data_IF_604075739202
#
_entry.id   IF_604075739202
#
_cell.length_a   1.000
_cell.length_b   1.000
_cell.length_c   1.000
_cell.angle_alpha   90.00
_cell.angle_beta   90.00
_cell.angle_gamma   90.00
#
_symmetry.space_group_name_H-M   'P 1'
#
loop_
_entity.id
_entity.type
_entity.pdbx_description
1 polymer ?
#
# COMPACT_ATOMS: atom_id res chain seq x y z
N UNK A 1 -8.09 12.85 -19.68
CA UNK A 1 -7.97 11.73 -19.08
C UNK A 1 -6.83 10.93 -18.93
N UNK A 2 -6.64 10.72 -17.61
CA UNK A 2 -4.88 9.33 -17.38
C UNK A 2 -4.75 8.64 -17.72
N UNK A 3 -3.80 7.90 -18.68
CA UNK A 3 -3.76 6.69 -19.19
C UNK A 3 -3.12 6.17 -17.50
N UNK A 4 -4.01 4.29 -17.89
CA UNK A 4 -4.27 3.47 -16.79
C UNK A 4 -3.14 2.18 -17.51
N UNK A 5 -2.61 1.47 -16.62
CA UNK A 5 -2.17 0.62 -16.66
C UNK A 5 -2.90 -0.89 -16.20
N UNK A 6 -3.31 -1.36 -17.27
CA UNK A 6 -4.33 -3.09 -16.72
C UNK A 6 -3.13 -4.08 -17.38
N UNK A 7 -3.27 -4.86 -16.24
CA UNK A 7 -2.57 -6.44 -16.65
C UNK A 7 -3.77 -7.18 -16.54
N UNK A 8 -3.68 -8.39 -17.84
CA UNK A 8 -4.71 -9.31 -17.61
C UNK A 8 -4.49 -10.23 -16.87
N UNK A 9 -5.16 -11.37 -16.61
CA UNK A 9 -5.43 -12.70 -15.98
C UNK A 9 -3.95 -13.33 -16.41
N UNK A 10 -4.24 -13.58 -17.43
CA UNK A 10 -3.01 -14.62 -17.68
C UNK A 10 -1.45 -13.69 -18.21
N UNK A 11 -1.30 -12.61 -17.81
CA UNK A 11 -0.11 -11.55 -18.27
C UNK A 11 0.78 -12.10 -16.97
N UNK A 12 1.85 -11.92 -17.84
CA UNK A 12 3.38 -12.53 -16.49
C UNK A 12 4.20 -11.44 -16.96
N UNK A 13 4.92 -10.63 -15.55
CA UNK A 13 5.67 -9.54 -15.70
C UNK A 13 6.76 -10.19 -14.64
N UNK A 14 8.30 -10.57 -15.35
CA UNK A 14 9.33 -11.83 -14.61
C UNK A 14 10.38 -10.40 -14.98
N UNK A 15 10.80 -9.70 -13.29
CA UNK A 15 12.06 -8.71 -13.85
C UNK A 15 12.83 -8.73 -12.63
N UNK A 16 14.52 -8.40 -12.70
CA UNK A 16 14.64 -7.86 -11.14
C UNK A 16 13.92 -7.02 -10.60
N UNK A 17 13.85 -5.74 -10.83
CA UNK A 17 12.88 -5.07 -10.28
C UNK A 17 11.63 -4.04 -11.39
N UNK A 18 10.41 -4.37 -10.58
CA UNK A 18 9.60 -3.66 -11.53
C UNK A 18 8.92 -2.41 -10.89
N UNK A 19 8.89 -1.15 -11.34
CA UNK A 19 8.41 -0.25 -11.24
C UNK A 19 7.18 0.29 -11.99
N UNK A 20 5.82 -0.27 -11.70
CA UNK A 20 4.75 -0.06 -12.87
C UNK A 20 3.97 1.48 -12.54
N UNK A 21 4.54 3.05 -12.86
CA UNK A 21 3.48 3.83 -13.09
C UNK A 21 2.70 4.16 -13.48
N UNK A 22 2.09 5.39 -13.42
CA UNK A 22 1.18 6.24 -14.12
C UNK A 22 1.26 7.80 -14.02
N UNK A 23 2.35 7.80 -12.62
CA UNK A 23 2.43 9.19 -12.60
C UNK A 23 4.07 9.49 -13.62
N UNK A 24 4.55 10.93 -13.96
CA UNK A 24 5.88 11.00 -14.35
C UNK A 24 7.05 10.91 -14.08
N UNK A 25 7.91 10.55 -14.66
CA UNK A 25 9.41 10.60 -13.71
C UNK A 25 10.34 11.39 -14.95
N UNK A 26 10.76 12.67 -14.58
CA UNK A 26 12.05 13.31 -15.33
C UNK A 26 13.01 12.94 -15.65
N UNK A 27 13.92 12.89 -17.05
CA UNK A 27 14.88 12.28 -17.61
C UNK A 27 15.85 12.36 -16.81
N UNK A 28 15.79 13.28 -16.21
CA UNK A 28 16.92 14.23 -15.51
C UNK A 28 16.67 13.48 -14.28
N UNK A 29 15.71 13.07 -13.21
CA UNK A 29 15.71 12.20 -12.22
C UNK A 29 15.77 10.77 -12.44
N UNK A 30 15.44 10.32 -13.55
CA UNK A 30 15.57 8.73 -13.86
C UNK A 30 16.71 8.61 -13.63
N UNK A 31 17.84 9.44 -14.77
CA UNK A 31 19.21 9.43 -14.97
C UNK A 31 20.30 9.29 -13.60
N UNK A 32 19.49 10.06 -12.78
CA UNK A 32 20.32 10.37 -11.54
C UNK A 32 19.97 9.33 -10.24
N UNK A 33 19.20 8.68 -10.36
CA UNK A 33 18.72 7.80 -9.80
C UNK A 33 17.32 8.25 -8.30
N UNK A 34 16.65 9.46 -8.95
CA UNK A 34 16.06 10.31 -8.24
C UNK A 34 14.56 9.89 -8.52
N UNK A 35 14.41 9.04 -7.78
CA UNK A 35 13.00 8.19 -8.51
C UNK A 35 11.51 9.16 -7.88
N UNK A 36 11.81 9.96 -8.15
CA UNK A 36 10.48 10.99 -7.71
C UNK A 36 9.79 11.12 -8.87
N UNK A 37 8.22 10.99 -8.78
CA UNK A 37 6.87 10.82 -9.21
C UNK A 37 6.03 11.91 -9.20
N UNK A 38 5.42 12.24 -10.54
CA UNK A 38 4.65 13.51 -10.16
C UNK A 38 3.43 13.48 -11.31
N UNK A 39 2.26 13.38 -10.92
CA UNK A 39 1.03 13.82 -12.14
C UNK A 39 -0.01 14.64 -10.99
N UNK A 40 -0.41 15.90 -12.37
CA UNK A 40 -1.96 15.98 -11.89
C UNK A 40 -3.28 15.57 -12.69
N UNK A 41 -2.99 14.79 -12.88
CA UNK A 41 -4.46 13.68 -13.66
C UNK A 41 -4.90 12.45 -12.72
N UNK A 42 -6.15 12.47 -12.68
CA UNK A 42 -6.37 10.97 -12.21
C UNK A 42 -5.97 9.61 -13.15
N UNK A 43 -5.34 8.49 -12.66
CA UNK A 43 -5.13 7.29 -13.33
C UNK A 43 -5.07 6.56 -12.53
N UNK A 44 -5.31 5.19 -13.04
CA UNK A 44 -5.19 3.94 -12.09
C UNK A 44 -4.52 2.68 -12.76
N UNK A 45 -3.37 1.91 -11.94
CA UNK A 45 -2.96 0.44 -12.20
C UNK A 45 -4.60 -0.51 -11.61
N UNK A 46 -4.32 -1.71 -12.27
CA UNK A 46 -5.08 -2.49 -11.83
C UNK A 46 -4.27 -4.34 -12.56
N UNK A 47 -4.10 -4.56 -11.61
CA UNK A 47 -3.25 -5.76 -11.97
C UNK A 47 -4.16 -7.07 -11.81
N UNK A 48 -4.37 -8.04 -12.95
CA UNK A 48 -4.96 -9.20 -12.38
C UNK A 48 -4.44 -10.25 -13.01
N UNK A 49 -2.48 -10.36 -13.00
CA UNK A 49 -1.97 -11.03 -13.62
C UNK A 49 -0.64 -11.64 -12.81
N UNK A 50 0.39 -12.24 -13.18
CA UNK A 50 1.30 -12.35 -11.99
C UNK A 50 2.36 -11.36 -12.23
N UNK A 51 2.95 -10.74 -11.25
CA UNK A 51 4.22 -9.89 -11.26
C UNK A 51 5.47 -10.43 -10.37
N UNK A 52 6.18 -10.95 -10.76
CA UNK A 52 7.34 -11.64 -9.69
C UNK A 52 8.45 -10.93 -9.96
N UNK A 53 9.45 -10.72 -8.80
CA UNK A 53 10.58 -10.25 -9.25
C UNK A 53 11.72 -9.82 -7.91
N UNK A 54 12.58 -9.02 -7.06
CA UNK A 54 13.47 -8.67 -5.72
C UNK A 54 12.20 -7.46 -5.69
N UNK A 55 12.15 -6.88 -6.13
CA UNK A 55 10.82 -6.05 -5.39
C UNK A 55 9.94 -5.65 -6.84
N UNK A 56 9.01 -4.97 -6.42
CA UNK A 56 8.07 -4.21 -7.06
C UNK A 56 7.45 -2.67 -6.67
N UNK A 57 7.25 -1.85 -7.38
CA UNK A 57 6.45 -0.95 -7.02
C UNK A 57 5.52 -0.58 -7.77
N UNK A 58 3.97 -0.33 -7.81
CA UNK A 58 2.85 -0.10 -8.16
C UNK A 58 2.54 1.51 -7.45
N UNK A 59 2.75 2.41 -8.87
CA UNK A 59 2.84 3.54 -8.14
C UNK A 59 1.73 4.33 -8.88
N UNK A 60 0.41 5.10 -8.26
CA UNK A 60 -0.87 5.48 -9.28
C UNK A 60 -1.54 6.21 -7.85
N UNK A 61 -2.40 7.06 -8.57
CA UNK A 61 -3.69 7.65 -7.48
C UNK A 61 -3.95 6.67 -7.05
N UNK A 62 -5.21 5.76 -8.05
CA UNK A 62 -5.53 4.57 -7.65
C UNK A 62 -4.66 3.50 -7.92
N UNK A 63 -4.61 2.38 -7.24
CA UNK A 63 -4.25 0.78 -7.66
C UNK A 63 -5.33 -0.32 -6.69
N UNK A 64 -5.65 -0.97 -7.81
CA UNK A 64 -6.54 -2.27 -7.66
C UNK A 64 -5.36 -3.35 -7.60
N UNK A 65 -5.06 -4.11 -6.78
CA UNK A 65 -4.34 -5.72 -7.26
C UNK A 65 -5.22 -6.90 -6.91
N UNK A 66 -5.99 -7.64 -8.07
CA UNK A 66 -6.36 -9.22 -8.12
C UNK A 66 -6.13 -9.97 -8.46
N UNK A 67 -4.75 -9.37 -8.48
CA UNK A 67 -3.61 -10.84 -9.56
C UNK A 67 -2.65 -11.45 -8.65
N UNK A 68 -1.40 -12.02 -8.71
CA UNK A 68 -0.44 -12.33 -7.24
C UNK A 68 0.97 -11.34 -8.01
N UNK A 69 1.32 -10.82 -6.43
CA UNK A 69 2.95 -10.25 -6.47
C UNK A 69 3.44 -11.21 -5.81
N UNK A 70 4.84 -11.54 -6.38
CA UNK A 70 5.45 -12.15 -5.64
C UNK A 70 6.77 -11.91 -5.41
N UNK A 71 7.59 -11.30 -4.47
CA UNK A 71 8.96 -10.47 -4.28
C UNK A 71 9.78 -11.56 -3.49
N UNK A 72 11.69 -11.03 -3.18
CA UNK A 72 11.92 -11.84 -2.57
C UNK A 72 12.57 -10.85 -0.96
N UNK A 73 12.41 -9.38 -2.16
CA UNK A 73 13.41 -8.55 -0.76
C UNK A 73 11.48 -7.54 -0.61
N UNK A 74 11.04 -6.61 -1.60
CA UNK A 74 10.29 -5.73 -1.33
C UNK A 74 8.86 -5.73 -2.28
N UNK A 75 7.81 -5.22 -1.50
CA UNK A 75 6.96 -4.98 -2.48
C UNK A 75 6.40 -3.23 -2.01
N UNK A 76 5.66 -2.80 -2.62
CA UNK A 76 5.43 -1.46 -1.94
C UNK A 76 3.89 -1.03 -3.57
N UNK A 77 3.10 -0.39 -2.56
CA UNK A 77 1.90 0.18 -3.23
C UNK A 77 1.50 1.50 -2.79
N UNK A 78 2.18 2.39 -3.61
CA UNK A 78 2.21 3.79 -3.44
C UNK A 78 1.02 4.70 -4.02
N UNK A 79 0.02 5.00 -3.43
CA UNK A 79 -0.91 5.98 -3.99
C UNK A 79 -0.92 7.03 -3.59
N UNK A 80 -0.50 8.02 -5.14
CA UNK A 80 -1.21 9.44 -4.61
C UNK A 80 -0.72 10.30 -6.17
N UNK A 81 -0.18 10.97 -6.25
CA UNK A 81 -0.34 12.42 -6.86
C UNK A 81 1.57 12.77 -7.12
N UNK A 82 2.04 12.82 -5.89
CA UNK A 82 3.09 12.83 -5.95
C UNK A 82 3.85 11.68 -4.59
N UNK A 83 5.10 11.04 -5.31
CA UNK A 83 5.48 9.66 -4.66
C UNK A 83 6.83 10.02 -4.98
N UNK A 84 7.99 9.73 -4.11
CA UNK A 84 9.10 9.15 -3.96
C UNK A 84 9.35 8.01 -3.83
N UNK A 85 10.43 7.25 -4.56
CA UNK A 85 10.62 6.02 -4.51
C UNK A 85 12.25 6.02 -4.25
N UNK A 86 12.57 5.22 -2.91
CA UNK A 86 13.71 5.02 -2.81
C UNK A 86 14.06 3.54 -2.59
N UNK A 87 15.47 3.39 -3.31
CA UNK A 87 16.02 1.38 -3.58
C UNK A 87 17.54 1.52 -3.12
N UNK A 88 17.26 1.14 -2.11
CA UNK A 88 18.81 1.06 -1.46
C UNK A 88 19.98 -0.35 -2.16
N UNK A 89 20.96 -0.31 -1.82
CA UNK A 89 21.65 -1.45 -2.52
C UNK A 89 21.44 -2.72 -2.07
N UNK A 90 20.79 -3.15 -1.27
CA UNK A 90 20.29 -4.02 -0.38
C UNK A 90 18.76 -4.41 -1.76
N UNK A 91 18.13 -3.83 -2.39
CA UNK A 91 16.95 -3.81 -2.67
C UNK A 91 15.83 -3.20 -2.22
N UNK A 92 16.32 -2.93 -0.40
CA UNK A 92 15.11 -2.32 0.17
C UNK A 92 14.44 -1.27 -0.76
N UNK A 93 13.26 -1.02 -0.69
CA UNK A 93 12.00 -0.21 -1.09
C UNK A 93 11.13 0.33 0.23
N UNK A 94 11.89 1.72 -0.46
CA UNK A 94 11.26 2.39 0.57
C UNK A 94 10.22 3.64 0.10
N UNK A 95 8.95 4.19 0.38
CA UNK A 95 8.08 4.89 -0.02
C UNK A 95 7.58 5.95 0.63
N UNK A 96 7.74 7.55 0.38
CA UNK A 96 7.16 8.74 0.32
C UNK A 96 6.14 9.38 -0.23
N UNK A 97 4.75 9.22 0.65
CA UNK A 97 3.79 9.82 -0.64
C UNK A 97 3.29 11.22 0.18
N UNK A 98 3.24 12.02 -0.67
CA UNK A 98 3.12 13.24 -0.12
C UNK A 98 1.44 13.67 -0.38
N UNK A 99 1.10 14.47 0.38
CA UNK A 99 -0.42 14.60 0.87
C UNK A 99 -1.43 14.97 -0.27
N UNK A 100 -1.97 13.80 -1.01
CA UNK A 100 -2.59 13.77 -2.76
C UNK A 100 -3.48 14.71 -2.32
N UNK A 101 -3.30 15.47 -3.94
CA UNK A 101 -4.47 16.38 -4.36
C UNK A 101 -5.95 15.91 -5.23
N UNK A 102 -5.42 14.86 -5.49
CA UNK A 102 -6.38 13.53 -6.25
C UNK A 102 -7.00 12.58 -5.42
N UNK A 103 -7.55 11.90 -5.97
CA UNK A 103 -8.21 11.22 -5.25
C UNK A 103 -7.72 9.84 -5.27
N UNK A 104 -7.20 8.71 -4.22
CA UNK A 104 -6.21 8.14 -4.22
C UNK A 104 -7.18 6.79 -3.74
N UNK A 105 -6.53 5.85 -3.89
CA UNK A 105 -6.96 4.45 -3.22
C UNK A 105 -5.86 3.08 -3.81
N UNK A 106 -6.11 2.44 -2.43
CA UNK A 106 -5.24 0.79 -2.71
C UNK A 106 -6.50 -0.01 -2.44
N UNK A 107 -6.35 -0.87 -3.17
CA UNK A 107 -6.97 -1.99 -3.05
C UNK A 107 -6.82 -3.52 -3.36
N UNK A 108 -6.62 -4.07 -2.32
CA UNK A 108 -5.82 -5.61 -2.47
C UNK A 108 -7.04 -6.57 -2.30
N UNK A 109 -7.34 -7.04 -3.45
CA UNK A 109 -8.49 -8.20 -3.60
C UNK A 109 -7.09 -9.40 -3.90
N UNK A 110 -6.54 -9.27 -4.53
CA UNK A 110 -5.12 -10.88 -4.64
C UNK A 110 -3.96 -10.98 -3.94
N UNK A 111 -3.41 -11.83 -4.03
CA UNK A 111 -1.96 -12.33 -3.42
C UNK A 111 -0.95 -11.78 -3.61
N UNK A 112 -0.26 -10.75 -2.47
CA UNK A 112 1.34 -10.76 -2.44
C UNK A 112 1.84 -11.07 -1.20
N UNK A 113 2.97 -11.63 -1.82
CA UNK A 113 3.59 -12.32 -1.59
C UNK A 113 5.62 -11.69 -1.13
N UNK A 114 5.88 -11.76 -0.60
CA UNK A 114 7.76 -11.17 -0.07
C UNK A 114 8.03 -11.91 1.07
N UNK A 115 9.20 -12.79 0.58
CA UNK A 115 9.86 -13.80 1.22
C UNK A 115 10.40 -13.65 2.48
N UNK A 116 11.30 -12.49 2.42
CA UNK A 116 11.74 -12.07 3.27
C UNK A 116 12.62 -10.82 3.76
N UNK A 117 11.19 -9.60 3.23
CA UNK A 117 11.14 -8.56 3.56
C UNK A 117 9.98 -8.00 3.44
N UNK A 118 9.50 -6.61 2.87
CA UNK A 118 8.59 -5.73 3.47
C UNK A 118 7.65 -5.68 2.13
N UNK A 119 6.56 -6.34 2.57
CA UNK A 119 5.06 -5.51 1.98
C UNK A 119 4.49 -3.74 2.42
N UNK A 120 4.72 -2.54 1.47
CA UNK A 120 4.23 -1.89 2.31
C UNK A 120 2.84 -1.01 1.18
N UNK A 121 1.79 -0.79 1.44
CA UNK A 121 0.84 0.28 1.26
C UNK A 121 0.98 1.32 2.17
N UNK A 122 0.92 1.89 1.26
CA UNK A 122 1.14 3.79 1.49
C UNK A 122 0.01 4.70 0.71
N UNK A 123 -0.91 5.48 1.59
CA UNK A 123 -1.47 6.83 0.76
C UNK A 123 -1.48 7.55 1.69
N UNK A 124 -1.78 9.36 1.01
CA UNK A 124 -2.29 9.67 1.77
C UNK A 124 -3.01 11.08 0.96
N UNK A 125 -4.23 12.02 1.76
CA UNK A 125 -4.76 12.63 1.13
C UNK A 125 -4.71 14.29 2.05
N UNK A 126 -4.65 15.43 0.81
CA UNK A 126 -5.30 16.61 1.42
C UNK A 126 -6.16 16.83 1.96
N UNK A 127 -6.80 17.97 2.81
CA UNK A 127 -7.75 18.30 3.09
C UNK A 127 -9.08 18.67 2.50
N UNK A 128 -8.80 19.02 1.56
CA UNK A 128 -9.24 19.44 0.46
C UNK A 128 -10.12 18.34 -0.88
N UNK A 129 -9.23 17.02 -0.54
CA UNK A 129 -10.10 15.86 -1.29
C UNK A 129 -10.77 15.11 -0.28
N UNK A 130 -10.67 15.37 0.91
CA UNK A 130 -11.49 14.62 2.22
C UNK A 130 -12.85 15.53 2.01
N UNK A 131 -12.86 17.05 2.16
CA UNK A 131 -13.90 17.47 2.29
C UNK A 131 -14.73 17.42 0.39
N UNK A 132 -14.16 16.97 -0.30
CA UNK A 132 -15.13 17.13 -1.64
C UNK A 132 -15.69 15.99 -1.62
N UNK A 133 -14.56 14.79 -1.16
CA UNK A 133 -15.69 13.21 -0.83
C UNK A 133 -16.24 13.41 0.34
N UNK A 134 -16.77 13.67 1.19
CA UNK A 134 -17.31 13.63 2.07
C UNK A 134 -18.75 14.93 1.74
N UNK A 135 -18.72 15.95 1.02
CA UNK A 135 -19.53 16.35 0.47
C UNK A 135 -20.28 15.92 -0.50
N UNK A 136 -19.87 14.52 -1.25
CA UNK A 136 -21.03 13.81 -1.45
C UNK A 136 -22.07 13.37 -1.41
N UNK A 137 -23.57 13.43 -1.87
CA UNK A 137 -24.89 13.25 -0.94
C UNK A 137 -24.49 12.23 -0.89
N UNK A 138 -24.19 11.05 -1.71
CA UNK A 138 -24.11 9.22 -1.66
C UNK A 138 -22.42 8.86 -1.33
N UNK A 139 -21.89 9.50 -0.62
CA UNK A 139 -20.79 9.42 -0.22
C UNK A 139 -20.40 7.56 1.03
N UNK A 140 -21.39 7.60 1.56
CA UNK A 140 -21.46 6.11 2.75
C UNK A 140 -22.30 5.26 1.55
N UNK A 141 -23.46 5.57 0.80
CA UNK A 141 -24.09 4.14 0.34
C UNK A 141 -22.93 3.88 -1.19
N UNK A 142 -22.19 5.01 -1.04
CA UNK A 142 -20.66 4.39 -2.37
C UNK A 142 -19.60 3.96 -1.77
N UNK A 143 -19.73 3.45 -0.65
CA UNK A 143 -18.78 3.25 0.63
C UNK A 143 -17.60 3.96 0.19
N UNK A 144 -17.50 5.26 0.04
CA UNK A 144 -16.48 5.87 0.13
C UNK A 144 -15.99 6.52 1.41
N UNK A 145 -16.74 6.41 2.46
CA UNK A 145 -16.41 6.96 3.76
C UNK A 145 -16.54 5.66 4.50
N UNK A 146 -16.15 5.93 5.55
CA UNK A 146 -16.68 5.06 7.05
C UNK A 146 -17.87 5.13 7.17
N UNK A 147 -18.50 4.82 8.62
CA UNK A 147 -19.66 4.81 9.47
C UNK A 147 -19.18 6.06 9.58
N UNK A 148 -18.25 6.67 10.40
CA UNK A 148 -17.84 8.00 10.85
C UNK A 148 -17.55 8.66 10.23
N UNK A 149 -17.34 8.66 8.48
CA UNK A 149 -16.91 9.89 7.69
C UNK A 149 -15.91 9.91 7.39
N UNK A 150 -15.05 8.94 7.51
CA UNK A 150 -13.54 8.90 7.48
C UNK A 150 -13.76 8.58 5.67
N UNK A 151 -12.79 9.46 5.03
CA UNK A 151 -12.71 8.33 3.83
C UNK A 151 -11.72 7.43 3.57
N UNK A 152 -12.55 5.86 2.85
CA UNK A 152 -11.68 4.80 2.79
C UNK A 152 -10.66 5.48 1.54
N UNK A 153 -9.58 4.80 2.36
CA UNK A 153 -8.07 4.86 1.31
C UNK A 153 -7.53 3.53 1.19
N UNK A 154 -6.95 2.67 2.26
CA UNK A 154 -6.84 0.85 2.10
C UNK A 154 -7.82 0.69 2.12
N UNK A 155 -8.02 -0.75 1.32
CA UNK A 155 -8.65 -2.30 1.78
C UNK A 155 -8.10 -3.10 1.45
N UNK A 156 -7.83 -4.37 2.09
CA UNK A 156 -7.34 -5.13 1.87
C UNK A 156 -8.22 -6.31 2.47
N UNK A 157 -9.14 -6.84 1.13
CA UNK A 157 -9.34 -8.18 1.62
C UNK A 157 -8.63 -9.26 0.52
N UNK A 158 -7.28 -9.45 0.69
CA UNK A 158 -6.89 -10.80 -0.18
C UNK A 158 -5.77 -10.81 1.04
N UNK A 159 -4.98 -11.56 0.13
CA UNK A 159 -3.86 -12.12 1.58
C UNK A 159 -2.68 -11.40 1.02
N UNK A 160 -1.98 -10.81 2.54
CA UNK A 160 -0.48 -10.14 2.20
C UNK A 160 0.62 -10.96 3.20
N UNK A 161 1.27 -11.76 2.90
CA UNK A 161 2.34 -12.89 3.42
C UNK A 161 3.92 -12.09 3.10
N UNK A 162 4.35 -11.50 4.53
CA UNK A 162 5.68 -10.61 4.45
C UNK A 162 6.51 -10.69 5.81
N UNK A 163 7.98 -10.60 5.76
CA UNK A 163 8.48 -10.80 6.79
C UNK A 163 7.62 -9.51 8.01
N UNK A 164 7.69 -8.42 7.40
CA UNK A 164 7.29 -7.25 7.48
C UNK A 164 6.11 -6.37 6.69
N UNK A 165 4.91 -6.43 7.54
CA UNK A 165 3.71 -5.59 6.97
C UNK A 165 3.60 -4.16 7.24
N UNK A 166 3.62 -3.25 6.39
CA UNK A 166 3.20 -1.98 6.75
C UNK A 166 2.15 -1.37 6.11
N UNK A 167 0.93 -0.92 6.23
CA UNK A 167 -0.28 -0.17 5.95
C UNK A 167 0.10 0.98 6.88
N UNK A 168 0.03 1.98 5.71
CA UNK A 168 -0.38 3.27 5.79
C UNK A 168 -1.28 4.18 5.02
N UNK A 169 -2.96 4.61 5.90
CA UNK A 169 -3.60 5.51 5.08
C UNK A 169 -3.62 6.97 5.30
N UNK A 170 -2.79 6.94 5.92
CA UNK A 170 -2.53 8.73 6.23
C UNK A 170 -3.20 9.09 7.43
N UNK A 171 -3.23 10.60 8.04
CA UNK A 171 -3.75 10.74 9.19
C UNK A 171 -4.88 11.49 9.28
N UNK A 172 -5.63 11.21 7.41
CA UNK A 172 -6.95 11.41 7.16
C UNK A 172 -7.82 10.54 6.56
N UNK A 173 -7.44 9.34 6.28
CA UNK A 173 -7.73 8.27 5.70
C UNK A 173 -8.16 6.81 6.50
N UNK A 174 -9.12 5.89 6.35
CA UNK A 174 -8.95 5.12 7.01
C UNK A 174 -8.27 3.80 6.04
N UNK A 175 -7.89 2.69 7.30
CA UNK A 175 -8.07 1.34 6.33
C UNK A 175 -8.90 0.17 6.91
N UNK A 176 -9.48 -0.57 6.03
CA UNK A 176 -10.31 -1.34 6.09
C UNK A 176 -9.67 -3.17 5.92
N UNK A 177 -9.00 -4.06 6.84
CA UNK A 177 -8.53 -5.30 6.73
C UNK A 177 -9.76 -6.48 6.92
N UNK A 178 -9.97 -6.73 6.02
CA UNK A 178 -11.14 -8.36 6.31
C UNK A 178 -10.35 -9.75 5.44
N UNK A 179 -9.35 -9.18 4.96
CA UNK A 179 -8.04 -10.37 4.36
C UNK A 179 -7.04 -10.50 5.26
N UNK A 180 -6.24 -11.50 4.81
CA UNK A 180 -5.30 -12.48 5.48
C UNK A 180 -4.31 -11.57 5.38
N UNK A 181 -3.58 -10.45 7.00
CA UNK A 181 -2.12 -10.40 7.35
C UNK A 181 -1.39 -11.44 7.70
N UNK A 182 -0.15 -11.96 7.63
CA UNK A 182 0.56 -12.97 7.75
C UNK A 182 2.18 -12.94 7.71
N UNK A 183 2.51 -12.52 8.63
CA UNK A 183 3.79 -12.21 9.41
C UNK A 183 4.43 -13.43 9.80
N UNK A 184 4.20 -14.62 9.80
CA UNK A 184 4.81 -15.75 10.48
C UNK A 184 6.29 -15.94 9.51
N UNK A 185 6.80 -17.15 10.73
CA UNK A 185 8.26 -17.36 10.40
C UNK A 185 8.50 -18.69 10.67
N UNK A 186 8.57 -19.77 9.84
CA UNK A 186 8.87 -21.37 10.28
C UNK A 186 10.44 -21.55 11.01
N UNK A 187 11.16 -20.30 10.84
CA UNK A 187 12.56 -20.86 11.28
C UNK A 187 13.19 -19.85 12.26
N UNK A 188 12.42 -18.56 12.14
CA UNK A 188 12.65 -17.59 13.31
C UNK A 188 11.40 -17.02 13.95
N UNK A 189 12.14 -15.81 14.95
CA UNK A 189 10.70 -14.63 15.30
C UNK A 189 10.12 -14.50 13.83
N UNK A 190 8.43 -14.22 14.71
CA UNK A 190 7.25 -13.59 13.40
C UNK A 190 8.23 -12.17 13.59
N UNK A 191 7.68 -11.73 12.47
CA UNK A 191 8.00 -10.35 11.81
C UNK A 191 6.75 -9.18 12.47
N UNK A 192 6.57 -8.13 11.44
CA UNK A 192 5.98 -6.90 12.53
C UNK A 192 4.74 -6.71 11.14
N UNK A 193 3.76 -6.63 11.90
CA UNK A 193 2.66 -6.27 10.79
C UNK A 193 2.42 -5.14 11.64
N UNK A 194 2.38 -3.50 11.17
CA UNK A 194 2.03 -2.17 11.59
C UNK A 194 0.51 -1.29 10.75
N UNK A 195 -0.34 -1.30 11.68
CA UNK A 195 -1.24 -0.66 10.54
C UNK A 195 -1.71 0.65 11.22
N UNK A 196 -1.58 1.65 10.40
CA UNK A 196 -2.08 3.29 10.98
C UNK A 196 -3.02 3.69 10.00
N UNK A 197 -3.42 4.64 10.65
CA UNK A 197 -5.10 5.27 9.76
C UNK A 197 -5.64 6.29 10.74
N UNK A 198 -6.25 7.12 10.49
CA UNK A 198 -7.29 7.86 11.30
C UNK A 198 -8.36 7.10 12.15
N UNK A 199 -9.23 6.28 11.21
CA UNK A 199 -9.85 4.84 11.42
C UNK A 199 -9.49 3.70 10.44
N UNK A 200 -9.27 2.72 11.42
CA UNK A 200 -8.83 1.15 11.42
C UNK A 200 -10.64 0.28 11.59
N UNK A 201 -11.00 0.04 10.23
CA UNK A 201 -11.74 -1.61 10.53
C UNK A 201 -11.41 -2.57 10.32
N UNK A 202 -11.09 -3.74 11.37
CA UNK A 202 -10.67 -4.76 11.22
C UNK A 202 -11.63 -5.80 11.44
N UNK A 203 -12.45 -6.20 10.76
CA UNK A 203 -13.93 -7.29 10.00
C UNK A 203 -13.50 -8.32 9.71
N UNK A 204 -13.59 -9.25 10.30
CA UNK A 204 -13.47 -10.82 10.09
C UNK A 204 -12.07 -11.14 9.54
N UNK A 205 -11.10 -10.19 9.49
CA UNK A 205 -9.38 -10.55 9.26
C UNK A 205 -8.92 -11.64 9.92
N UNK A 206 -7.73 -12.26 9.18
CA UNK A 206 -6.88 -13.17 9.74
C UNK A 206 -5.45 -12.52 9.93
N UNK A 207 -4.62 -11.82 10.84
CA UNK A 207 -4.11 -11.25 11.61
C UNK A 207 -2.88 -12.02 12.26
N UNK A 208 -1.82 -12.66 11.84
CA UNK A 208 -0.97 -13.45 12.47
C UNK A 208 0.78 -12.81 12.13
N UNK A 209 1.46 -13.40 13.09
CA UNK A 209 2.93 -12.68 13.42
C UNK A 209 3.72 -13.86 14.54
N UNK A 210 3.47 -15.06 14.40
CA UNK A 210 4.26 -16.42 14.96
C UNK A 210 5.30 -17.21 14.25
N UNK A 211 6.29 -17.15 15.49
CA UNK A 211 7.37 -17.51 14.71
C UNK A 211 7.65 -18.46 15.67
N UNK A 212 8.80 -19.99 15.03
CA UNK A 212 9.19 -20.79 16.02
C UNK A 212 10.04 -20.19 16.73
N UNK A 213 10.83 -19.60 17.03
CA UNK A 213 11.75 -19.29 18.23
C UNK A 213 11.36 -18.18 19.08
N UNK A 214 10.04 -17.63 18.75
CA UNK A 214 9.32 -16.18 19.41
C UNK A 214 8.16 -15.66 18.62
N UNK A 215 7.22 -14.80 19.19
CA UNK A 215 6.53 -13.91 18.17
C UNK A 215 7.17 -13.01 17.98
N UNK A 216 6.09 -12.40 16.81
CA UNK A 216 6.36 -11.08 16.08
C UNK A 216 5.69 -9.98 16.96
N UNK A 217 5.65 -8.72 16.22
CA UNK A 217 4.70 -7.50 16.90
C UNK A 217 3.28 -7.72 15.93
N UNK A 218 2.55 -7.19 16.29
CA UNK A 218 0.92 -6.77 15.53
C UNK A 218 0.72 -5.06 16.70
N UNK A 219 1.10 -4.27 15.77
CA UNK A 219 0.60 -2.92 15.63
C UNK A 219 -0.46 -2.08 14.95
N UNK A 220 -1.30 -2.07 15.75
CA UNK A 220 -3.00 -1.35 14.81
C UNK A 220 -3.17 -0.17 16.00
N UNK A 221 -2.96 1.17 15.03
CA UNK A 221 -3.46 2.60 15.61
C UNK A 221 -2.31 2.79 16.22
N UNK A 222 -1.38 2.61 16.04
CA UNK A 222 -0.01 3.58 16.90
C UNK A 222 0.58 2.60 18.02
N UNK A 223 1.43 3.32 18.83
CA UNK A 223 2.11 2.50 19.75
C UNK A 223 1.42 3.35 21.02
N UNK A 224 1.71 2.11 21.89
CA UNK A 224 1.44 2.29 23.42
C UNK A 224 0.97 3.72 24.16
N UNK A 225 -0.42 3.88 24.53
CA UNK A 225 -0.97 5.53 24.83
C UNK A 225 -0.33 6.47 23.81
N UNK A 226 0.06 6.01 22.26
CA UNK A 226 0.51 7.35 21.45
C UNK A 226 1.88 7.89 22.06
N UNK A 227 3.03 7.24 22.78
CA UNK A 227 4.24 7.59 23.12
C UNK A 227 5.53 7.11 22.97
N UNK A 228 5.48 6.63 21.26
CA UNK A 228 5.99 5.61 20.79
C UNK A 228 6.17 6.27 19.30
N UNK A 229 7.39 6.06 18.86
CA UNK A 229 7.83 6.60 17.44
C UNK A 229 6.82 6.39 16.46
N UNK A 230 5.79 5.72 16.48
CA UNK A 230 4.73 5.19 15.96
C UNK A 230 3.91 6.09 15.38
N UNK A 231 3.30 6.79 13.91
CA UNK A 231 1.91 7.53 13.48
C UNK A 231 1.12 6.80 14.14
N UNK A 232 0.45 7.89 14.77
CA UNK A 232 -1.07 7.39 16.00
C UNK A 232 -1.92 7.46 15.11
N UNK A 233 -3.06 6.52 15.07
CA UNK A 233 -4.68 7.11 14.87
C UNK A 233 -5.20 8.12 14.73
#
# INVERSE_FOLDING_TARGET
>A
MGFGILTGPTSAIRAEGAILSTLKITNNNFLNNNFSFSTNSASSITTKGNINGEYVALISPEISNKGKITTNVATALAAGDDVRLSISDSNLLTVAVNPSKLKTSIKNEGNIKTQNGIVTLKTDVAQSVVDEIVKTDDAKAKGLVTENGVVKLVTNTGTIEAKDIKIDAGSKGSSEISGKLNSNSNTSNGGTIEVTAKDIDVNAATISADGKTGGGKVLIGGDWQGSGDLLQA
#
